data_IF_112001014851
#
_entry.id   IF_112001014851
#
_cell.length_a   1.000
_cell.length_b   1.000
_cell.length_c   1.000
_cell.angle_alpha   90.00
_cell.angle_beta   90.00
_cell.angle_gamma   90.00
#
_symmetry.space_group_name_H-M   'P 1'
#
loop_
_entity.id
_entity.type
_entity.pdbx_description
1 polymer ?
#
# COMPACT_ATOMS: atom_id res chain seq x y z
N UNK A 1 2.10 21.40 -8.13
CA UNK A 1 2.30 19.72 -8.34
C UNK A 1 0.90 19.15 -7.99
N UNK A 2 -0.04 19.56 -7.11
CA UNK A 2 -1.24 19.67 -6.80
C UNK A 2 -2.20 20.50 -8.40
N UNK A 3 -1.85 21.46 -8.63
CA UNK A 3 -2.69 22.08 -9.13
C UNK A 3 -2.75 21.33 -10.86
N UNK A 4 -1.45 20.91 -11.27
CA UNK A 4 -1.61 20.02 -12.70
C UNK A 4 -2.13 18.77 -12.28
N UNK A 5 -2.56 18.29 -11.37
CA UNK A 5 -2.99 16.42 -11.19
C UNK A 5 -4.68 17.10 -11.53
N UNK A 6 -5.07 17.88 -9.92
CA UNK A 6 -6.31 18.51 -9.74
C UNK A 6 -7.00 18.73 -11.49
N UNK A 7 -6.36 19.91 -12.08
CA UNK A 7 -6.71 20.16 -12.88
C UNK A 7 -6.34 19.38 -14.17
N UNK A 8 -5.83 18.05 -14.13
CA UNK A 8 -5.83 16.66 -15.13
C UNK A 8 -6.92 16.35 -14.64
N UNK A 9 -7.42 15.88 -13.59
CA UNK A 9 -9.04 15.06 -12.81
C UNK A 9 -10.22 16.11 -13.01
N UNK A 10 -10.18 17.47 -13.19
CA UNK A 10 -11.40 18.08 -13.23
C UNK A 10 -11.54 18.95 -14.50
N UNK A 11 -10.52 19.05 -15.18
CA UNK A 11 -10.97 20.01 -16.41
C UNK A 11 -11.54 21.23 -15.87
N UNK A 12 -11.91 21.99 -16.68
CA UNK A 12 -12.71 23.67 -16.92
C UNK A 12 -13.53 23.55 -15.72
N UNK A 13 -14.06 22.69 -15.29
CA UNK A 13 -15.59 22.25 -14.19
C UNK A 13 -14.60 22.65 -12.99
N UNK A 14 -13.22 22.44 -12.91
CA UNK A 14 -12.33 22.66 -11.22
C UNK A 14 -12.74 24.40 -10.94
N UNK A 15 -12.13 25.34 -11.67
CA UNK A 15 -12.27 26.70 -11.75
C UNK A 15 -13.64 27.10 -10.98
N UNK A 16 -15.06 26.18 -11.88
CA UNK A 16 -16.45 26.56 -11.01
C UNK A 16 -16.65 25.85 -9.85
N UNK A 17 -16.22 24.79 -9.16
CA UNK A 17 -15.98 24.31 -8.03
C UNK A 17 -14.81 25.63 -7.38
N UNK A 18 -14.17 25.94 -7.49
CA UNK A 18 -13.20 26.78 -7.35
C UNK A 18 -13.31 27.95 -6.85
N UNK A 19 -14.10 28.45 -8.25
CA UNK A 19 -14.49 30.05 -8.09
C UNK A 19 -15.47 30.31 -6.87
N UNK A 20 -16.60 29.13 -6.39
CA UNK A 20 -17.42 28.90 -5.51
C UNK A 20 -16.67 29.39 -4.28
N UNK A 21 -15.83 28.40 -3.92
CA UNK A 21 -15.15 28.78 -2.99
C UNK A 21 -14.01 29.85 -2.54
N UNK A 22 -13.57 30.67 -3.88
CA UNK A 22 -12.67 31.99 -3.67
C UNK A 22 -13.33 33.13 -3.85
N UNK A 23 -14.94 33.22 -4.36
CA UNK A 23 -15.80 34.27 -4.59
C UNK A 23 -16.22 34.72 -2.95
N UNK A 24 -16.33 33.45 -1.87
CA UNK A 24 -16.23 33.65 -0.46
C UNK A 24 -14.59 34.15 -0.03
N UNK A 25 -13.45 33.57 -0.35
CA UNK A 25 -12.27 34.15 0.09
C UNK A 25 -12.03 35.27 -0.52
N UNK A 26 -12.43 36.06 -1.59
CA UNK A 26 -11.97 37.25 -2.12
C UNK A 26 -12.46 38.63 -1.10
N UNK A 27 -13.83 38.41 -0.63
CA UNK A 27 -14.62 39.10 0.44
C UNK A 27 -13.88 39.46 1.68
N UNK A 28 -13.00 38.80 1.99
CA UNK A 28 -12.63 39.01 3.53
C UNK A 28 -11.04 39.42 3.37
N UNK A 29 -10.25 39.37 1.90
CA UNK A 29 -8.91 40.39 2.30
C UNK A 29 -7.71 39.93 2.72
N UNK A 30 -6.79 39.13 2.60
CA UNK A 30 -5.50 38.90 3.83
C UNK A 30 -4.05 38.91 2.41
N UNK A 31 -3.36 39.99 2.77
CA UNK A 31 -1.84 40.29 2.37
C UNK A 31 -0.81 39.62 3.00
N UNK A 32 0.09 38.64 2.73
CA UNK A 32 2.04 38.60 2.47
C UNK A 32 2.75 39.02 3.81
N UNK A 33 3.67 37.73 3.52
CA UNK A 33 5.19 37.22 4.05
C UNK A 33 5.95 37.87 5.41
N UNK A 34 7.17 37.36 5.47
CA UNK A 34 7.94 35.93 5.08
C UNK A 34 9.10 35.71 6.63
N UNK A 35 10.30 34.67 6.34
CA UNK A 35 10.62 33.61 7.36
C UNK A 35 12.28 33.40 7.15
N UNK A 36 13.06 32.56 8.19
CA UNK A 36 14.39 32.78 8.22
C UNK A 36 15.35 31.62 8.06
N UNK A 37 16.89 31.53 8.65
CA UNK A 37 18.15 30.62 7.80
C UNK A 37 18.79 29.69 8.54
N UNK A 38 19.75 29.23 8.56
CA UNK A 38 19.97 27.89 9.29
C UNK A 38 21.47 28.33 9.58
N UNK A 39 22.00 27.84 10.94
CA UNK A 39 23.71 28.28 11.31
C UNK A 39 24.47 27.32 11.87
N UNK A 40 24.23 26.16 10.90
CA UNK A 40 25.04 25.39 11.57
C UNK A 40 26.14 24.61 10.19
N UNK A 41 25.59 24.99 9.45
CA UNK A 41 25.45 24.44 7.38
C UNK A 41 26.22 25.86 6.80
N UNK A 42 26.40 26.97 7.43
CA UNK A 42 26.56 28.27 6.73
C UNK A 42 26.39 28.47 5.58
N UNK A 43 25.28 27.46 5.30
CA UNK A 43 25.20 27.55 3.42
C UNK A 43 23.28 27.60 3.82
N UNK A 44 23.11 28.50 2.71
CA UNK A 44 21.60 28.39 2.12
C UNK A 44 21.56 27.55 0.89
N UNK A 45 20.15 27.05 1.12
CA UNK A 45 19.71 25.68 -0.09
C UNK A 45 18.88 25.54 -0.03
N UNK A 46 18.66 25.55 -1.73
CA UNK A 46 17.54 25.51 -2.42
C UNK A 46 18.02 24.37 -3.54
N UNK A 47 17.17 23.45 -4.01
CA UNK A 47 16.25 23.62 -5.40
C UNK A 47 14.33 22.97 -5.33
N UNK A 48 13.87 23.68 -4.76
CA UNK A 48 12.85 23.92 -5.47
C UNK A 48 12.47 24.99 -5.80
N UNK A 49 11.92 25.20 -6.87
CA UNK A 49 11.78 26.86 -8.06
C UNK A 49 10.77 27.64 -6.94
N UNK A 50 11.63 28.46 -6.44
CA UNK A 50 10.68 29.46 -5.37
C UNK A 50 9.76 30.17 -6.12
N UNK A 51 9.31 30.62 -7.24
CA UNK A 51 7.50 30.23 -7.47
C UNK A 51 6.59 29.73 -7.73
N UNK A 52 7.05 28.33 -7.53
CA UNK A 52 6.21 27.28 -7.53
C UNK A 52 5.77 27.26 -5.88
N UNK A 53 7.15 27.44 -4.26
CA UNK A 53 7.02 27.46 -3.22
C UNK A 53 5.95 28.70 -2.78
N UNK A 54 6.07 29.96 -3.75
CA UNK A 54 5.51 31.07 -3.11
C UNK A 54 3.81 31.45 -3.76
N UNK A 55 3.62 30.68 -4.93
CA UNK A 55 2.11 30.29 -5.17
C UNK A 55 1.77 29.36 -4.30
N UNK A 56 2.10 28.70 -3.81
CA UNK A 56 1.26 27.63 -2.33
C UNK A 56 1.31 27.91 -0.88
N UNK A 57 2.70 28.93 -0.92
CA UNK A 57 3.11 29.69 0.69
C UNK A 57 2.11 31.19 0.59
N UNK A 58 1.65 31.82 -0.24
CA UNK A 58 1.09 32.96 -0.35
C UNK A 58 -0.10 32.84 0.22
N UNK A 59 -1.18 31.12 -0.38
CA UNK A 59 -2.63 31.58 -0.11
C UNK A 59 -3.02 30.26 1.03
N UNK A 60 -1.84 30.07 1.81
CA UNK A 60 -2.09 28.89 3.08
C UNK A 60 -1.63 29.87 4.01
N UNK A 61 -1.88 30.69 5.24
CA UNK A 61 -1.61 31.21 6.68
C UNK A 61 -3.13 32.02 7.19
N UNK A 62 -3.73 31.58 7.97
CA UNK A 62 -3.69 31.52 9.53
C UNK A 62 -5.00 30.47 10.38
N UNK A 63 -4.83 29.56 10.92
CA UNK A 63 -4.72 29.05 12.19
C UNK A 63 -6.32 29.28 13.31
N UNK A 64 -6.58 28.03 13.74
CA UNK A 64 -6.85 28.25 14.96
C UNK A 64 -8.06 26.64 15.58
N UNK A 65 -7.54 26.17 16.21
CA UNK A 65 -7.89 25.04 17.68
C UNK A 65 -9.28 23.63 17.27
N UNK A 66 -8.64 22.59 17.12
CA UNK A 66 -8.70 21.24 17.64
C UNK A 66 -8.20 20.08 18.13
N UNK A 67 -7.20 20.24 18.48
CA UNK A 67 -6.32 18.81 19.11
C UNK A 67 -7.90 18.12 19.49
N UNK A 68 -7.90 16.71 18.72
CA UNK A 68 -8.62 15.95 19.03
C UNK A 68 -8.82 14.91 18.63
N UNK A 69 -9.12 14.38 17.44
CA UNK A 69 -9.93 13.49 16.64
C UNK A 69 -9.35 13.00 15.15
N UNK A 70 -8.37 13.03 15.02
CA UNK A 70 -7.49 12.36 14.13
C UNK A 70 -6.11 11.56 14.88
N UNK A 71 -6.04 10.42 15.11
CA UNK A 71 -4.99 9.65 15.53
C UNK A 71 -4.94 8.55 14.70
N UNK A 72 -4.74 8.94 13.25
CA UNK A 72 -3.98 8.08 12.25
C UNK A 72 -2.77 7.08 12.67
N UNK A 73 -2.76 6.05 12.39
CA UNK A 73 -1.67 5.02 13.29
C UNK A 73 -0.27 5.62 11.94
N UNK A 74 0.50 5.28 13.07
CA UNK A 74 1.97 5.60 12.76
C UNK A 74 2.43 4.95 11.37
N UNK A 75 3.06 5.26 10.46
CA UNK A 75 3.67 4.68 9.65
C UNK A 75 4.06 5.85 8.55
N UNK A 76 3.12 6.67 7.71
CA UNK A 76 3.38 8.19 6.76
C UNK A 76 4.38 8.80 7.43
N UNK A 77 4.50 9.38 9.09
CA UNK A 77 5.16 9.87 9.74
C UNK A 77 6.63 9.77 9.91
N UNK A 78 7.37 8.25 9.26
CA UNK A 78 9.25 8.67 10.43
C UNK A 78 10.26 9.17 9.06
N UNK A 79 9.63 9.80 7.71
CA UNK A 79 10.79 10.18 6.95
C UNK A 79 10.41 11.92 7.01
N UNK A 80 9.55 12.13 8.10
CA UNK A 80 9.61 13.76 8.52
C UNK A 80 10.05 14.10 9.98
N UNK A 81 11.14 12.92 10.62
CA UNK A 81 11.69 13.51 11.56
C UNK A 81 13.10 14.20 11.25
N UNK A 82 12.62 15.46 11.26
CA UNK A 82 13.82 16.24 10.98
C UNK A 82 13.14 17.66 10.97
N UNK A 83 12.90 18.07 11.82
CA UNK A 83 12.14 19.44 12.35
C UNK A 83 10.69 19.35 12.60
N UNK A 84 10.32 19.39 13.71
CA UNK A 84 9.12 20.06 14.16
C UNK A 84 8.52 21.12 13.31
N UNK A 85 7.09 21.91 12.77
CA UNK A 85 6.72 22.41 12.09
C UNK A 85 6.19 22.10 10.51
N UNK A 86 5.17 21.46 10.42
CA UNK A 86 4.08 21.63 9.10
C UNK A 86 3.13 20.78 9.22
N UNK A 87 2.58 20.77 10.31
CA UNK A 87 0.56 20.40 10.32
C UNK A 87 0.16 21.35 10.68
N UNK A 88 -0.60 22.24 9.16
CA UNK A 88 -1.34 23.40 8.99
C UNK A 88 -2.98 22.96 9.59
N UNK A 89 -3.67 23.06 10.77
CA UNK A 89 -4.75 23.54 11.12
C UNK A 89 -5.83 23.87 9.91
N UNK A 90 -6.66 23.25 9.38
CA UNK A 90 -7.99 23.41 8.91
C UNK A 90 -9.09 23.82 9.59
N UNK A 91 -9.44 25.00 9.23
CA UNK A 91 -10.78 25.35 10.42
C UNK A 91 -12.04 24.43 10.49
N UNK A 92 -12.70 24.86 11.35
CA UNK A 92 -13.93 24.14 11.86
C UNK A 92 -14.80 24.02 10.09
N UNK A 93 -14.96 25.04 9.58
CA UNK A 93 -16.20 25.06 8.42
C UNK A 93 -15.88 24.75 7.04
N UNK A 94 -14.24 23.46 6.80
CA UNK A 94 -14.54 22.95 5.75
C UNK A 94 -14.86 21.17 5.66
N UNK A 95 -15.99 20.70 5.53
CA UNK A 95 -15.90 19.53 5.48
C UNK A 95 -15.41 18.31 4.42
N UNK A 96 -14.26 19.01 4.31
CA UNK A 96 -13.41 18.30 2.88
C UNK A 96 -11.91 18.01 3.25
N UNK A 97 -11.22 17.26 3.58
CA UNK A 97 -10.22 16.83 3.53
C UNK A 97 -9.49 16.28 2.42
N UNK A 98 -8.36 16.30 1.53
CA UNK A 98 -7.72 15.80 0.53
C UNK A 98 -6.06 15.52 1.11
N UNK A 99 -5.99 14.29 0.98
CA UNK A 99 -4.68 13.76 0.89
C UNK A 99 -3.76 13.14 -0.43
N UNK A 100 -2.76 13.38 -0.52
CA UNK A 100 -2.10 12.35 -1.91
C UNK A 100 -1.47 11.37 -0.95
N UNK A 101 -1.79 10.47 -2.59
CA UNK A 101 -1.36 8.88 -1.98
C UNK A 101 0.16 8.44 -3.17
N UNK A 102 0.53 7.49 -2.46
CA UNK A 102 1.10 7.25 -3.89
C UNK A 102 0.57 7.29 -5.23
N UNK A 103 -0.27 6.96 -5.06
CA UNK A 103 -0.61 6.25 -6.68
C UNK A 103 -2.18 6.79 -6.73
N UNK A 104 -2.53 8.45 -6.51
CA UNK A 104 -3.31 9.47 -6.63
C UNK A 104 -3.11 10.11 -5.92
N UNK A 105 -4.93 10.42 -4.77
CA UNK A 105 -5.07 11.02 -3.88
C UNK A 105 -6.61 10.58 -3.30
N UNK A 106 -6.96 11.04 -2.14
CA UNK A 106 -7.92 11.06 -1.43
C UNK A 106 -8.76 11.96 -0.75
N UNK A 107 -10.29 11.77 -1.04
CA UNK A 107 -10.90 13.16 -0.96
C UNK A 107 -11.96 12.55 0.88
N UNK A 108 -12.45 13.14 1.85
CA UNK A 108 -12.97 12.47 2.79
C UNK A 108 -13.84 13.96 2.99
N UNK A 109 -15.01 13.38 2.81
CA UNK A 109 -15.90 14.38 3.15
C UNK A 109 -16.62 14.39 4.20
N UNK A 110 -16.44 15.17 5.07
CA UNK A 110 -17.01 14.75 6.60
C UNK A 110 -18.37 14.76 6.40
N UNK A 111 -19.28 15.81 5.41
CA UNK A 111 -20.77 15.65 5.77
C UNK A 111 -21.81 15.07 4.56
N UNK A 112 -21.03 14.59 3.80
CA UNK A 112 -21.61 13.82 3.11
C UNK A 112 -21.52 11.60 3.64
N UNK A 113 -20.14 11.78 4.99
CA UNK A 113 -19.81 11.15 5.21
C UNK A 113 -19.31 10.10 4.02
N UNK A 114 -18.97 10.59 3.14
CA UNK A 114 -18.15 9.92 1.76
C UNK A 114 -16.20 10.05 2.09
N UNK A 115 -15.90 8.46 1.51
CA UNK A 115 -14.00 8.96 1.50
C UNK A 115 -14.11 8.78 -0.07
N UNK A 116 -13.54 9.47 -0.90
CA UNK A 116 -13.69 9.38 -2.23
C UNK A 116 -12.11 8.63 -2.60
N UNK A 117 -11.24 8.00 -3.23
CA UNK A 117 -10.26 7.45 -3.68
C UNK A 117 -10.23 8.12 -4.68
N UNK A 118 -9.38 8.32 -5.62
CA UNK A 118 -8.94 8.50 -7.31
C UNK A 118 -7.13 8.16 -7.73
N UNK A 119 -7.27 7.24 -8.70
CA UNK A 119 -6.16 6.43 -8.36
C UNK A 119 -5.50 6.44 -10.04
N UNK A 120 -4.13 6.85 -10.30
CA UNK A 120 -3.24 6.68 -11.47
C UNK A 120 -3.30 6.26 -12.45
N UNK A 121 -3.36 6.00 -13.65
CA UNK A 121 -4.15 6.02 -14.98
C UNK A 121 -4.29 4.33 -14.65
N UNK A 122 -5.20 3.53 -15.44
CA UNK A 122 -5.85 2.69 -15.61
C UNK A 122 -4.73 1.12 -15.82
N UNK A 123 -3.72 1.79 -16.73
CA UNK A 123 -2.70 0.89 -17.10
C UNK A 123 -1.85 0.44 -16.06
N UNK A 124 -1.67 0.76 -14.81
CA UNK A 124 -0.49 0.84 -13.54
C UNK A 124 -1.82 -0.08 -12.44
N UNK A 125 -2.80 -0.23 -12.91
CA UNK A 125 -3.67 -0.81 -11.76
C UNK A 125 -5.06 -1.56 -12.02
N UNK A 126 -4.90 -1.77 -13.21
CA UNK A 126 -6.00 -2.48 -14.42
C UNK A 126 -7.39 -3.10 -13.23
N UNK A 127 -6.86 -3.90 -12.56
CA UNK A 127 -8.10 -4.48 -12.02
C UNK A 127 -8.57 -4.18 -10.56
N UNK A 128 -7.67 -2.72 -10.94
CA UNK A 128 -8.26 -1.80 -9.04
C UNK A 128 -9.81 -2.27 -8.51
N UNK A 129 -10.62 -1.37 -9.59
CA UNK A 129 -12.46 -0.99 -8.95
C UNK A 129 -12.90 -2.98 -8.85
N UNK A 130 -12.73 -3.80 -9.98
CA UNK A 130 -12.92 -5.25 -10.03
C UNK A 130 -12.83 -6.12 -8.55
N UNK A 131 -11.23 -5.88 -7.98
CA UNK A 131 -10.82 -6.30 -6.90
C UNK A 131 -11.77 -6.10 -5.76
N UNK A 132 -11.76 -4.25 -5.61
CA UNK A 132 -12.51 -4.01 -4.52
C UNK A 132 -13.97 -4.31 -4.41
N UNK A 133 -14.70 -4.62 -6.14
CA UNK A 133 -16.25 -4.79 -5.68
C UNK A 133 -16.22 -6.42 -5.45
N UNK A 134 -15.10 -7.29 -6.10
CA UNK A 134 -15.39 -8.65 -5.54
C UNK A 134 -14.94 -8.93 -4.05
N UNK A 135 -14.29 -7.70 -3.29
CA UNK A 135 -13.99 -8.45 -1.69
C UNK A 135 -15.05 -7.77 -1.06
N UNK A 136 -15.61 -6.59 -1.82
CA UNK A 136 -16.90 -5.81 -1.03
C UNK A 136 -17.84 -7.21 -1.00
N UNK A 137 -18.31 -7.72 -2.33
CA UNK A 137 -19.43 -8.82 -1.81
C UNK A 137 -18.97 -9.86 -1.37
N UNK A 138 -17.31 -10.58 -1.48
CA UNK A 138 -17.20 -11.90 -0.15
C UNK A 138 -17.35 -11.57 1.13
N UNK A 139 -17.01 -9.97 1.38
CA UNK A 139 -16.92 -9.80 3.37
C UNK A 139 -17.65 -8.49 2.88
N UNK A 140 -18.97 -8.36 2.94
CA UNK A 140 -19.09 -7.01 2.61
C UNK A 140 -19.86 -6.60 4.42
N UNK A 141 -19.07 -6.98 5.42
CA UNK A 141 -19.35 -6.81 7.01
C UNK A 141 -17.73 -6.20 7.29
N UNK A 142 -16.96 -6.38 6.40
CA UNK A 142 -15.66 -5.78 6.84
C UNK A 142 -14.77 -5.21 6.04
N UNK A 143 -15.63 -4.47 5.14
CA UNK A 143 -14.74 -3.81 4.34
C UNK A 143 -16.01 -2.59 4.26
N UNK A 144 -15.26 -1.16 3.64
CA UNK A 144 -16.00 0.18 3.41
C UNK A 144 -17.60 0.10 2.47
N UNK A 145 -18.36 0.11 2.71
CA UNK A 145 -19.42 0.28 1.97
C UNK A 145 -18.97 0.68 0.75
N UNK A 146 -19.15 0.20 -0.60
CA UNK A 146 -19.20 1.30 -1.89
C UNK A 146 -20.36 1.36 -1.80
N UNK A 147 -19.94 3.14 -2.35
CA UNK A 147 -21.28 4.08 -2.78
C UNK A 147 -21.57 4.37 -4.27
N UNK A 148 -19.86 4.47 -4.97
CA UNK A 148 -20.24 4.49 -6.59
C UNK A 148 -18.80 4.42 -7.01
N UNK A 149 -18.42 3.32 -7.79
CA UNK A 149 -17.09 3.34 -8.64
C UNK A 149 -17.06 3.46 -10.40
N UNK A 150 -16.20 3.67 -10.82
CA UNK A 150 -16.48 4.08 -12.02
C UNK A 150 -14.41 4.90 -12.45
N UNK A 151 -14.39 5.02 -13.99
CA UNK A 151 -13.63 5.57 -14.91
C UNK A 151 -14.12 6.97 -14.71
N UNK A 152 -12.86 8.22 -14.34
CA UNK A 152 -12.62 9.60 -14.93
C UNK A 152 -12.81 10.17 -16.06
N UNK A 153 -12.77 10.84 -16.83
CA UNK A 153 -12.28 11.80 -18.04
C UNK A 153 -10.18 11.35 -17.92
N UNK A 154 -9.85 10.97 -18.70
CA UNK A 154 -8.21 10.45 -18.96
C UNK A 154 -7.35 9.05 -18.30
N UNK A 155 -8.88 8.33 -17.97
CA UNK A 155 -8.14 7.22 -17.88
C UNK A 155 -8.22 6.58 -16.06
N UNK A 156 -8.61 7.56 -15.20
CA UNK A 156 -8.25 7.77 -14.13
C UNK A 156 -9.37 6.69 -12.97
N UNK A 157 -9.17 6.05 -12.47
CA UNK A 157 -10.06 5.23 -11.90
C UNK A 157 -10.69 5.90 -10.22
N UNK A 158 -11.85 5.85 -10.00
CA UNK A 158 -12.29 6.27 -8.62
C UNK A 158 -13.38 5.18 -8.16
N UNK A 159 -13.31 5.31 -6.73
CA UNK A 159 -14.13 4.92 -6.03
C UNK A 159 -14.83 5.38 -5.05
N UNK A 160 -15.89 5.69 -4.31
CA UNK A 160 -16.31 6.07 -3.72
C UNK A 160 -16.96 5.22 -2.06
N UNK A 161 -16.40 5.54 -0.93
CA UNK A 161 -17.11 4.42 0.52
C UNK A 161 -17.57 5.59 1.10
N UNK A 162 -18.41 4.66 1.66
CA UNK A 162 -18.71 5.27 3.08
C UNK A 162 -18.02 5.58 4.23
N UNK A 163 -17.91 6.70 4.93
CA UNK A 163 -16.52 7.25 5.86
C UNK A 163 -17.21 6.16 6.84
N UNK A 164 -16.26 5.93 7.51
CA UNK A 164 -15.85 5.14 8.77
C UNK A 164 -15.07 6.03 9.95
N UNK A 165 -16.13 6.29 10.75
CA UNK A 165 -15.10 7.33 11.62
C UNK A 165 -14.44 6.10 12.66
N UNK A 166 -13.01 5.69 12.84
CA UNK A 166 -12.14 5.32 13.65
C UNK A 166 -12.45 5.47 15.06
N UNK A 167 -12.72 4.19 16.17
CA UNK A 167 -12.63 4.43 17.42
C UNK A 167 -11.28 4.07 17.66
N UNK A 168 -10.00 3.41 17.11
CA UNK A 168 -8.81 3.64 17.53
C UNK A 168 -8.09 3.14 16.61
N UNK A 169 -6.99 3.45 16.76
CA UNK A 169 -5.66 4.23 16.01
C UNK A 169 -5.08 1.81 16.45
N UNK A 170 -4.49 1.46 14.92
CA UNK A 170 -4.26 0.26 15.06
C UNK A 170 -2.57 0.33 14.27
N UNK A 171 -1.77 -0.08 15.03
CA UNK A 171 -0.56 0.71 14.49
C UNK A 171 0.52 -1.23 14.62
N UNK A 172 1.77 -0.98 13.81
CA UNK A 172 2.60 -1.90 14.35
C UNK A 172 2.95 -2.11 16.06
N UNK A 173 2.52 -1.24 16.74
CA UNK A 173 3.02 -1.72 18.35
C UNK A 173 1.89 -2.45 18.84
N UNK A 174 0.46 -2.80 18.70
CA UNK A 174 -0.57 -3.33 19.21
C UNK A 174 -1.03 -4.38 17.96
N UNK A 175 -0.14 -4.78 16.78
CA UNK A 175 -0.85 -5.36 15.52
C UNK A 175 -0.88 -6.29 16.09
N UNK A 176 -0.57 -7.71 17.28
CA UNK A 176 -0.39 -8.89 17.62
C UNK A 176 -1.78 -8.49 18.27
N UNK A 177 -2.70 -7.73 19.15
CA UNK A 177 -3.67 -7.85 19.42
C UNK A 177 -4.88 -8.11 18.17
N UNK A 178 -5.12 -7.71 17.31
CA UNK A 178 -5.81 -7.55 16.31
C UNK A 178 -5.85 -8.46 15.16
N UNK A 179 -4.42 -9.12 15.20
CA UNK A 179 -3.79 -10.45 14.31
C UNK A 179 -4.89 -11.63 14.38
N UNK A 180 -5.70 -12.11 15.43
CA UNK A 180 -6.59 -13.49 15.12
C UNK A 180 -7.94 -12.78 14.13
N UNK A 181 -8.19 -12.14 14.92
CA UNK A 181 -9.51 -11.04 14.09
C UNK A 181 -8.99 -10.50 12.22
N UNK A 182 -8.03 -10.20 12.41
CA UNK A 182 -7.44 -10.30 10.92
C UNK A 182 -7.34 -11.19 10.06
N UNK A 183 -6.84 -12.70 11.02
CA UNK A 183 -6.65 -13.77 10.10
C UNK A 183 -8.38 -14.09 9.66
N UNK A 184 -8.98 -14.26 10.67
CA UNK A 184 -10.43 -14.36 10.58
C UNK A 184 -10.98 -14.14 8.88
N UNK A 185 -11.06 -12.43 9.21
CA UNK A 185 -11.64 -11.63 8.07
C UNK A 185 -10.94 -12.48 7.02
N UNK A 186 -10.09 -12.96 6.52
CA UNK A 186 -8.93 -12.90 5.83
C UNK A 186 -9.45 -14.57 4.53
N UNK A 187 -9.68 -15.36 6.06
CA UNK A 187 -10.11 -16.70 5.72
C UNK A 187 -11.11 -16.81 5.45
N UNK A 188 -12.47 -16.03 5.97
CA UNK A 188 -13.77 -15.89 5.35
C UNK A 188 -13.96 -15.06 3.98
N UNK A 189 -13.31 -14.50 3.82
CA UNK A 189 -12.88 -14.17 1.95
C UNK A 189 -11.94 -14.81 1.51
N UNK A 190 -10.85 -15.72 1.98
CA UNK A 190 -9.80 -16.71 1.03
C UNK A 190 -11.30 -17.66 0.79
N UNK A 191 -11.91 -18.28 1.35
CA UNK A 191 -13.32 -19.91 1.56
C UNK A 191 -14.64 -19.14 0.58
N UNK A 192 -14.93 -17.86 0.71
CA UNK A 192 -15.68 -17.19 -0.35
C UNK A 192 -15.29 -17.00 -1.67
N UNK A 193 -14.08 -16.68 -1.85
CA UNK A 193 -13.08 -16.74 -3.41
C UNK A 193 -12.89 -17.30 -3.82
N UNK A 194 -12.91 -18.86 -3.02
CA UNK A 194 -11.76 -20.27 -2.96
C UNK A 194 -10.46 -19.70 -3.76
N UNK A 195 -9.74 -21.16 -4.08
CA UNK A 195 -8.48 -21.51 -3.74
C UNK A 195 -8.19 -21.64 -5.40
N UNK A 196 -7.20 -20.98 -5.84
CA UNK A 196 -6.83 -21.35 -7.29
C UNK A 196 -5.30 -22.12 -7.15
N UNK A 197 -5.38 -23.53 -7.75
CA UNK A 197 -4.40 -24.22 -8.08
C UNK A 197 -3.41 -23.71 -9.18
N UNK A 198 -1.75 -24.12 -9.36
CA UNK A 198 -0.81 -23.49 -10.09
C UNK A 198 0.22 -24.24 -9.90
N UNK A 199 0.92 -24.62 -10.68
CA UNK A 199 2.22 -25.33 -11.10
C UNK A 199 3.39 -24.18 -10.63
N UNK A 200 4.31 -24.40 -10.13
CA UNK A 200 5.57 -23.10 -9.23
C UNK A 200 5.71 -23.03 -10.52
N UNK A 201 6.35 -23.45 -11.50
CA UNK A 201 7.02 -22.98 -13.27
C UNK A 201 5.74 -22.33 -13.83
N UNK A 202 4.94 -22.62 -14.10
CA UNK A 202 3.98 -21.50 -14.82
C UNK A 202 3.83 -20.11 -13.89
N UNK A 203 4.17 -20.51 -12.52
CA UNK A 203 3.61 -19.51 -11.90
C UNK A 203 5.27 -18.45 -12.12
N UNK A 204 6.07 -18.55 -11.99
CA UNK A 204 7.11 -18.02 -11.95
C UNK A 204 7.41 -17.87 -13.76
N UNK A 205 7.32 -18.12 -14.61
CA UNK A 205 7.18 -17.74 -16.03
C UNK A 205 6.32 -16.89 -16.11
N UNK A 206 5.17 -17.03 -15.43
CA UNK A 206 3.93 -15.85 -15.77
C UNK A 206 4.81 -14.24 -14.46
N UNK A 207 5.62 -14.12 -13.80
CA UNK A 207 6.07 -13.52 -13.31
C UNK A 207 7.49 -12.41 -13.97
N UNK A 208 8.21 -13.81 -14.90
CA UNK A 208 9.16 -13.28 -15.34
C UNK A 208 8.31 -12.46 -16.48
N UNK A 209 7.61 -13.03 -17.41
CA UNK A 209 7.04 -12.85 -18.72
C UNK A 209 6.36 -11.06 -18.01
N UNK A 210 5.88 -10.98 -16.50
CA UNK A 210 5.64 -9.53 -16.58
C UNK A 210 6.66 -8.87 -16.40
N UNK A 211 7.85 -8.88 -16.02
CA UNK A 211 9.00 -8.69 -15.82
C UNK A 211 9.68 -7.76 -16.68
N UNK A 212 9.05 -8.67 -18.14
CA UNK A 212 10.06 -8.30 -19.54
C UNK A 212 9.16 -6.97 -20.04
N UNK A 213 8.00 -6.90 -19.50
CA UNK A 213 7.16 -5.73 -19.91
C UNK A 213 7.79 -4.56 -19.38
N UNK A 214 8.17 -4.34 -18.47
CA UNK A 214 8.39 -2.92 -17.48
C UNK A 214 9.79 -2.35 -18.30
N UNK A 215 9.49 -1.58 -19.07
CA UNK A 215 10.17 -0.47 -19.91
C UNK A 215 11.41 1.00 -18.59
N UNK A 216 11.43 0.37 -18.12
CA UNK A 216 11.84 1.61 -16.72
C UNK A 216 13.64 1.72 -16.33
N UNK A 217 14.05 2.55 -17.06
CA UNK A 217 15.72 2.62 -16.85
C UNK A 217 15.75 2.88 -15.46
N UNK A 218 15.66 3.63 -14.72
CA UNK A 218 16.04 3.94 -13.27
C UNK A 218 16.64 2.83 -12.42
N UNK A 219 15.67 1.81 -12.52
CA UNK A 219 15.46 0.24 -11.46
C UNK A 219 15.96 -0.87 -12.46
N UNK A 220 17.07 -0.56 -13.40
CA UNK A 220 17.63 -1.63 -14.55
C UNK A 220 18.27 -2.66 -13.75
N UNK A 221 18.88 -2.59 -12.68
CA UNK A 221 19.90 -3.21 -12.12
C UNK A 221 19.28 -4.18 -10.88
N UNK A 222 18.00 -3.53 -10.13
CA UNK A 222 17.17 -4.50 -9.31
C UNK A 222 16.41 -5.09 -9.99
N UNK A 223 15.94 -4.82 -11.63
CA UNK A 223 14.99 -5.67 -12.57
C UNK A 223 16.03 -6.76 -12.98
N UNK A 224 16.94 -6.65 -13.10
CA UNK A 224 18.34 -7.87 -13.62
C UNK A 224 18.36 -8.78 -12.58
N UNK A 225 18.78 -8.38 -11.53
CA UNK A 225 18.98 -8.73 -9.96
C UNK A 225 17.66 -9.84 -10.01
N UNK A 226 16.48 -9.37 -9.92
CA UNK A 226 14.88 -10.11 -9.62
C UNK A 226 14.95 -11.50 -10.92
N UNK A 227 15.07 -10.72 -11.66
CA UNK A 227 15.60 -12.19 -13.27
C UNK A 227 16.06 -12.52 -13.25
N UNK A 228 17.32 -12.83 -12.26
CA UNK A 228 18.56 -13.22 -12.58
C UNK A 228 18.00 -14.90 -11.39
N UNK A 229 16.96 -14.04 -10.63
CA UNK A 229 16.86 -15.15 -9.51
C UNK A 229 15.99 -16.09 -9.80
N UNK A 230 14.44 -15.10 -10.52
CA UNK A 230 13.32 -15.91 -11.54
C UNK A 230 13.88 -17.29 -11.64
N UNK A 231 14.89 -17.17 -12.57
CA UNK A 231 15.71 -17.98 -13.71
C UNK A 231 16.49 -18.71 -13.01
N UNK A 232 17.59 -18.46 -12.46
CA UNK A 232 17.51 -19.35 -11.25
C UNK A 232 16.31 -20.23 -10.68
N UNK A 233 15.43 -20.17 -9.89
CA UNK A 233 14.27 -20.83 -9.27
C UNK A 233 13.57 -21.73 -10.92
N UNK A 234 13.64 -21.33 -11.92
CA UNK A 234 12.62 -22.11 -12.92
C UNK A 234 13.55 -22.88 -13.29
N UNK A 235 14.89 -22.92 -13.20
CA UNK A 235 16.11 -24.11 -13.86
C UNK A 235 16.11 -25.15 -12.25
N UNK A 236 15.92 -24.82 -11.08
CA UNK A 236 15.75 -25.63 -10.27
C UNK A 236 14.71 -26.49 -10.64
N UNK A 237 13.50 -25.79 -10.59
CA UNK A 237 12.40 -26.55 -11.06
C UNK A 237 12.29 -27.49 -12.73
N UNK A 238 12.70 -27.32 -13.79
CA UNK A 238 13.16 -28.00 -14.54
C UNK A 238 13.98 -29.63 -14.73
N UNK A 239 15.13 -29.25 -13.55
CA UNK A 239 15.95 -30.27 -13.33
C UNK A 239 15.17 -31.29 -11.73
N UNK A 240 14.68 -30.76 -11.14
CA UNK A 240 14.00 -31.30 -10.39
C UNK A 240 12.73 -32.34 -10.37
N UNK A 241 12.10 -32.25 -11.50
CA UNK A 241 10.72 -33.06 -11.78
C UNK A 241 9.76 -33.06 -11.21
N UNK A 242 9.94 -32.40 -10.14
CA UNK A 242 8.63 -32.06 -9.19
C UNK A 242 8.38 -30.54 -9.14
N UNK A 243 7.27 -30.84 -9.95
CA UNK A 243 6.45 -29.10 -10.33
C UNK A 243 5.34 -29.35 -8.87
N UNK A 244 5.95 -28.28 -7.97
CA UNK A 244 5.45 -28.04 -6.40
C UNK A 244 3.91 -27.21 -7.00
N UNK A 245 2.60 -27.98 -6.49
CA UNK A 245 1.78 -26.66 -6.18
C UNK A 245 1.95 -25.41 -5.64
N UNK A 246 1.43 -24.51 -6.35
CA UNK A 246 1.26 -23.14 -5.52
C UNK A 246 -0.26 -23.10 -5.31
N UNK A 247 -0.64 -22.65 -4.19
CA UNK A 247 -1.95 -22.15 -4.05
C UNK A 247 -2.26 -20.66 -3.79
N UNK A 248 -2.78 -20.26 -4.95
CA UNK A 248 -3.22 -18.56 -5.04
C UNK A 248 -4.47 -18.01 -4.32
N UNK A 249 -4.64 -17.35 -3.24
CA UNK A 249 -5.21 -16.90 -2.48
C UNK A 249 -5.83 -15.42 -3.33
N UNK A 250 -6.97 -15.10 -2.82
CA UNK A 250 -7.10 -13.22 -3.30
C UNK A 250 -6.31 -12.73 -2.05
N UNK A 251 -5.64 -12.07 -1.81
CA UNK A 251 -4.89 -11.58 -1.01
C UNK A 251 -5.28 -9.62 -1.19
N UNK A 252 -4.81 -9.61 0.20
CA UNK A 252 -4.77 -7.93 0.15
C UNK A 252 -3.68 -7.16 -0.58
N UNK A 253 -2.78 -7.84 -0.52
CA UNK A 253 -1.67 -7.44 -0.87
C UNK A 253 -0.67 -6.26 -0.34
N UNK A 254 -1.08 -5.49 0.71
CA UNK A 254 -0.77 -4.51 1.29
C UNK A 254 -1.18 -4.34 3.05
N UNK A 255 -1.24 -5.21 3.12
CA UNK A 255 -2.00 -6.04 4.55
C UNK A 255 -1.40 -5.33 5.92
N UNK A 256 -1.05 -3.92 5.86
CA UNK A 256 -0.31 -3.52 7.00
C UNK A 256 -1.37 -2.70 7.44
N UNK A 257 -0.79 -2.14 9.55
CA UNK A 257 -2.20 -1.53 10.37
C UNK A 257 -2.48 0.11 9.89
N UNK A 258 -2.36 0.55 8.60
CA UNK A 258 -2.91 1.49 8.08
C UNK A 258 -3.68 1.03 6.99
N UNK A 259 -4.06 0.10 6.35
CA UNK A 259 -4.94 -0.39 5.91
C UNK A 259 -6.03 -1.46 6.48
N UNK A 260 -6.13 -1.07 7.83
CA UNK A 260 -7.00 -1.50 9.27
C UNK A 260 -7.80 -0.73 9.84
N UNK A 261 -9.18 -0.44 9.50
CA UNK A 261 -10.11 0.47 10.48
C UNK A 261 -10.17 -0.44 11.68
N UNK A 262 -10.47 0.25 13.19
CA UNK A 262 -11.11 -0.59 14.10
C UNK A 262 -12.61 0.44 14.04
N UNK A 263 -13.62 -0.16 14.12
CA UNK A 263 -15.01 0.81 14.40
C UNK A 263 -15.90 0.53 15.50
N UNK A 264 -16.28 1.19 16.14
CA UNK A 264 -17.03 0.20 17.80
C UNK A 264 -16.67 -1.58 17.80
N UNK A 265 -15.62 -1.29 18.00
CA UNK A 265 -15.23 -2.86 18.08
C UNK A 265 -15.18 -4.03 16.97
N UNK A 266 -15.68 -3.38 16.24
CA UNK A 266 -15.21 -4.23 14.51
C UNK A 266 -14.08 -3.60 13.35
N UNK A 267 -13.15 -4.74 12.89
CA UNK A 267 -12.38 -4.36 12.30
C UNK A 267 -13.01 -4.39 10.31
N UNK A 268 -12.43 -3.62 9.94
CA UNK A 268 -12.63 -3.07 8.30
C UNK A 268 -11.21 -2.92 7.85
N UNK A 269 -11.23 -3.41 6.66
CA UNK A 269 -9.90 -4.04 5.59
C UNK A 269 -9.96 -2.87 4.72
N UNK A 270 -9.44 -2.50 4.02
CA UNK A 270 -9.54 -1.41 2.97
C UNK A 270 -8.29 -1.26 2.24
N UNK A 271 -8.46 0.05 1.15
CA UNK A 271 -7.31 -0.15 0.28
C UNK A 271 -6.84 -1.13 -0.52
N UNK A 272 -7.56 -2.13 -1.24
CA UNK A 272 -7.23 -2.85 -2.11
C UNK A 272 -6.78 -3.21 -3.38
N UNK A 273 -5.54 -2.03 -3.44
CA UNK A 273 -5.10 -1.27 -4.72
C UNK A 273 -4.06 -2.17 -4.94
N UNK A 274 -3.32 -3.01 -3.95
CA UNK A 274 -2.43 -4.10 -4.41
C UNK A 274 -2.53 -5.15 -4.50
N UNK A 275 -4.32 -5.54 -4.05
CA UNK A 275 -5.01 -7.09 -3.95
C UNK A 275 -4.74 -7.97 -5.07
N UNK A 276 -5.55 -8.82 -5.10
CA UNK A 276 -5.85 -9.61 -6.43
C UNK A 276 -5.52 -11.25 -6.07
N UNK A 277 -5.32 -12.12 -6.79
CA UNK A 277 -5.01 -13.90 -6.81
C UNK A 277 -2.96 -13.83 -6.84
N UNK A 278 -2.73 -13.52 -5.51
CA UNK A 278 -1.38 -13.41 -5.25
C UNK A 278 -1.21 -15.19 -4.44
N UNK A 279 0.13 -15.30 -4.21
CA UNK A 279 1.02 -16.17 -3.55
C UNK A 279 0.15 -16.69 -2.14
N UNK A 280 -0.31 -17.91 -1.61
CA UNK A 280 -1.58 -17.60 -0.71
C UNK A 280 0.19 -17.56 0.79
N UNK A 281 0.95 -17.16 0.42
CA UNK A 281 1.79 -16.47 1.90
C UNK A 281 2.24 -14.99 1.25
N UNK A 282 1.62 -14.49 0.62
CA UNK A 282 1.72 -13.10 0.27
C UNK A 282 1.85 -12.20 1.55
N UNK A 283 0.62 -12.13 1.95
CA UNK A 283 -0.11 -11.12 3.11
C UNK A 283 0.11 -11.73 4.31
N UNK A 284 1.23 -13.26 4.64
CA UNK A 284 1.74 -13.28 5.61
C UNK A 284 2.64 -12.58 5.59
N UNK A 285 3.99 -13.04 4.66
CA UNK A 285 5.23 -12.48 4.05
C UNK A 285 5.09 -10.92 4.10
N UNK A 286 4.32 -10.07 4.03
CA UNK A 286 4.60 -8.59 3.65
C UNK A 286 4.25 -8.23 5.44
N UNK A 287 4.25 -9.15 6.43
CA UNK A 287 4.33 -8.73 7.42
C UNK A 287 5.52 -8.56 8.56
N UNK A 288 6.86 -9.22 7.70
CA UNK A 288 8.08 -8.97 7.96
C UNK A 288 9.05 -8.65 6.90
N UNK A 289 8.05 -7.97 5.95
CA UNK A 289 8.92 -7.23 4.26
C UNK A 289 9.55 -6.19 4.99
N UNK A 290 8.57 -5.29 5.79
CA UNK A 290 9.70 -3.97 6.10
C UNK A 290 10.27 -3.90 7.24
N UNK A 291 10.56 -5.26 8.13
CA UNK A 291 11.71 -5.62 9.02
C UNK A 291 13.07 -6.75 8.05
N UNK A 292 13.52 -6.04 7.40
CA UNK A 292 14.30 -6.78 6.84
C UNK A 292 15.82 -7.72 7.02
N UNK A 293 15.62 -6.69 8.92
CA UNK A 293 16.45 -7.35 9.22
C UNK A 293 16.41 -8.18 10.82
N UNK A 294 14.93 -8.87 10.31
CA UNK A 294 14.61 -9.59 11.24
C UNK A 294 14.92 -11.18 11.33
N UNK A 295 15.01 -11.33 12.82
CA UNK A 295 15.43 -12.99 13.03
C UNK A 295 14.59 -13.74 12.14
N UNK A 296 13.68 -13.98 11.54
CA UNK A 296 13.07 -14.63 10.26
C UNK A 296 13.59 -14.58 9.13
N UNK A 297 14.05 -13.52 8.63
CA UNK A 297 14.93 -13.39 7.31
C UNK A 297 16.34 -13.38 7.61
N UNK A 298 17.27 -13.44 8.46
CA UNK A 298 18.49 -14.11 8.89
C UNK A 298 18.31 -15.42 8.92
N UNK A 299 17.32 -15.77 9.34
CA UNK A 299 17.22 -17.77 9.61
C UNK A 299 16.77 -18.13 9.09
N UNK A 300 16.52 -17.76 7.71
CA UNK A 300 15.27 -18.24 7.05
C UNK A 300 15.77 -20.02 6.68
N UNK A 301 16.84 -20.12 6.03
CA UNK A 301 17.17 -21.44 5.50
C UNK A 301 16.89 -22.58 6.86
N UNK A 302 17.44 -22.43 7.89
CA UNK A 302 17.79 -22.68 9.19
C UNK A 302 15.81 -23.26 9.89
N UNK A 303 15.15 -22.19 9.90
CA UNK A 303 14.11 -22.13 10.68
C UNK A 303 12.93 -23.53 10.04
N UNK A 304 12.89 -24.31 11.14
CA UNK A 304 11.78 -25.46 10.96
C UNK A 304 10.41 -24.93 10.96
N UNK A 305 9.77 -26.07 10.70
CA UNK A 305 8.04 -25.74 11.21
C UNK A 305 7.69 -25.87 12.84
N UNK A 306 8.39 -26.52 13.35
CA UNK A 306 8.03 -26.59 14.39
C UNK A 306 8.48 -24.71 15.29
N UNK A 307 9.92 -24.51 14.91
CA UNK A 307 9.83 -23.24 15.17
C UNK A 307 8.99 -21.52 14.52
N UNK A 308 8.49 -22.00 13.23
CA UNK A 308 7.58 -21.16 12.98
C UNK A 308 6.21 -20.91 13.97
N UNK A 309 6.29 -21.94 14.32
CA UNK A 309 4.94 -22.53 15.19
C UNK A 309 4.85 -21.73 16.48
N UNK A 310 6.12 -21.85 17.21
CA UNK A 310 6.47 -21.97 18.29
C UNK A 310 7.40 -20.46 18.82
N UNK A 311 7.73 -20.02 18.13
CA UNK A 311 8.81 -18.60 18.16
C UNK A 311 7.59 -17.37 17.42
N UNK A 312 8.06 -16.75 18.19
CA UNK A 312 6.77 -15.11 17.59
C UNK A 312 7.47 -14.48 16.21
N UNK A 313 7.92 -15.51 15.24
CA UNK A 313 7.97 -15.13 13.86
C UNK A 313 6.64 -14.55 13.05
N UNK A 314 7.24 -13.35 12.22
CA UNK A 314 6.09 -13.28 11.57
C UNK A 314 4.85 -12.31 12.50
N UNK A 315 5.12 -11.74 13.27
CA UNK A 315 4.39 -11.42 14.27
C UNK A 315 3.58 -11.64 15.05
N UNK A 316 3.80 -13.16 15.31
CA UNK A 316 2.55 -14.30 15.67
C UNK A 316 1.87 -14.69 14.59
N UNK A 317 1.73 -14.33 13.46
CA UNK A 317 1.23 -14.49 12.50
C UNK A 317 1.27 -16.02 11.79
N UNK A 318 2.79 -16.69 12.16
CA UNK A 318 2.77 -17.20 10.82
C UNK A 318 1.64 -19.18 11.70
N UNK A 319 1.99 -19.19 12.79
CA UNK A 319 0.95 -20.65 13.26
C UNK A 319 -0.55 -20.36 13.22
N UNK A 320 -1.25 -19.40 13.41
CA UNK A 320 -2.55 -19.07 12.99
C UNK A 320 -2.77 -18.94 11.61
N UNK A 321 -2.14 -18.36 11.12
CA UNK A 321 -2.21 -18.30 9.60
C UNK A 321 -2.11 -19.86 8.86
N UNK A 322 -1.00 -20.06 9.12
CA UNK A 322 -0.42 -21.85 8.36
C UNK A 322 -1.64 -22.59 8.61
N UNK A 323 -2.24 -22.67 9.87
CA UNK A 323 -3.09 -23.70 10.35
C UNK A 323 -4.35 -23.97 9.77
N UNK A 324 -4.68 -22.52 9.60
CA UNK A 324 -6.33 -22.10 8.92
C UNK A 324 -5.97 -22.79 7.55
N UNK A 325 -4.56 -22.19 7.16
CA UNK A 325 -4.83 -22.47 5.08
C UNK A 325 -4.27 -23.92 5.31
N UNK A 326 -3.61 -25.07 6.03
CA UNK A 326 -3.75 -26.37 6.18
C UNK A 326 -5.39 -26.63 6.23
N UNK A 327 -6.48 -26.03 7.05
CA UNK A 327 -7.32 -26.40 7.36
C UNK A 327 -8.50 -26.41 6.08
N UNK A 328 -7.79 -24.93 5.29
CA UNK A 328 -8.65 -24.37 3.80
C UNK A 328 -8.30 -25.36 3.05
N UNK A 329 -7.26 -25.63 2.85
CA UNK A 329 -6.08 -26.42 1.70
C UNK A 329 -6.79 -28.47 1.81
N UNK A 330 -7.27 -28.41 2.86
CA UNK A 330 -7.29 -29.85 3.61
C UNK A 330 -6.36 -30.59 3.29
N UNK A 331 -4.79 -30.02 3.68
CA UNK A 331 -3.58 -30.95 3.32
C UNK A 331 -2.50 -29.84 4.42
N UNK A 332 -1.67 -31.18 4.50
CA UNK A 332 -0.35 -30.54 5.42
C UNK A 332 0.43 -29.81 4.72
N UNK A 333 0.89 -28.36 4.80
CA UNK A 333 2.15 -27.93 4.17
C UNK A 333 3.47 -28.16 4.74
N UNK A 334 4.55 -28.68 4.09
CA UNK A 334 6.09 -29.23 4.02
C UNK A 334 6.97 -27.51 4.39
N UNK A 335 7.71 -27.67 5.04
CA UNK A 335 8.44 -26.42 5.64
C UNK A 335 9.02 -26.21 4.51
N UNK A 336 9.37 -26.53 3.51
CA UNK A 336 9.78 -26.16 2.07
C UNK A 336 8.59 -25.58 1.05
N UNK A 337 7.59 -26.02 1.34
CA UNK A 337 6.40 -25.24 0.16
C UNK A 337 6.21 -23.97 1.15
N UNK A 338 6.38 -24.48 2.99
CA UNK A 338 6.29 -22.99 3.31
C UNK A 338 7.60 -21.55 3.01
N UNK A 339 8.10 -22.31 2.37
CA UNK A 339 9.52 -21.57 2.73
C UNK A 339 9.79 -20.77 0.75
N UNK A 340 8.91 -21.64 -0.03
CA UNK A 340 8.91 -21.45 -0.92
C UNK A 340 8.12 -20.06 -1.22
N UNK A 341 7.13 -20.26 -0.90
CA UNK A 341 5.95 -19.49 -1.17
C UNK A 341 6.28 -18.28 -0.38
N UNK A 342 6.55 -18.32 0.35
CA UNK A 342 7.26 -16.86 1.03
C UNK A 342 8.36 -16.35 -0.12
N UNK A 343 9.16 -17.23 -0.41
CA UNK A 343 9.89 -16.26 -1.70
C UNK A 343 9.39 -15.90 -2.84
N UNK A 344 8.48 -16.85 -3.16
CA UNK A 344 7.71 -16.40 -4.63
C UNK A 344 6.71 -15.30 -4.44
N UNK A 345 6.31 -15.14 -2.87
CA UNK A 345 5.64 -13.53 -2.90
C UNK A 345 6.55 -12.77 -2.66
N UNK A 346 8.04 -12.81 -2.10
CA UNK A 346 9.12 -11.87 -2.36
C UNK A 346 9.22 -11.11 -3.61
N UNK A 347 9.38 -12.26 -4.84
CA UNK A 347 9.35 -11.88 -6.34
C UNK A 347 8.12 -11.65 -6.44
N UNK A 348 7.41 -12.00 -6.40
CA UNK A 348 5.54 -11.13 -6.76
C UNK A 348 5.41 -9.48 -6.11
N UNK A 349 5.75 -9.47 -5.16
CA UNK A 349 5.96 -8.07 -3.90
C UNK A 349 6.99 -7.46 -5.17
N UNK A 350 8.17 -7.67 -6.00
CA UNK A 350 8.93 -7.09 -6.66
C UNK A 350 8.39 -6.66 -7.94
N UNK A 351 7.70 -8.00 -8.78
CA UNK A 351 7.45 -7.79 -9.71
C UNK A 351 6.19 -6.85 -9.95
N UNK A 352 5.04 -6.44 -9.02
CA UNK A 352 4.16 -5.77 -9.10
C UNK A 352 4.12 -4.43 -8.55
N UNK A 353 5.48 -4.17 -7.93
CA UNK A 353 6.12 -2.85 -7.67
C UNK A 353 6.97 -2.57 -9.31
N UNK A 354 7.36 -3.29 -9.80
CA UNK A 354 7.71 -2.45 -11.06
C UNK A 354 7.11 -2.35 -11.86
N UNK A 355 5.88 -3.11 -11.79
CA UNK A 355 4.99 -3.00 -12.98
C UNK A 355 3.97 -1.46 -12.63
N UNK A 356 4.36 -1.28 -11.67
CA UNK A 356 3.00 0.02 -10.75
C UNK A 356 3.95 1.16 -11.50
N UNK A 357 5.49 0.76 -10.36
CA UNK A 357 6.04 2.41 -10.44
C UNK A 357 6.76 2.31 -12.12
N UNK A 358 6.71 1.94 -12.96
CA UNK A 358 7.08 2.33 -14.50
C UNK A 358 6.12 3.22 -14.93
N UNK A 359 5.27 3.58 -14.85
CA UNK A 359 4.06 4.73 -15.28
C UNK A 359 4.18 5.96 -14.82
N UNK A 360 5.04 5.71 -13.49
CA UNK A 360 5.38 7.25 -13.11
C UNK A 360 7.25 8.15 -13.59
N UNK A 361 7.05 9.35 -13.98
CA UNK A 361 7.69 10.17 -15.02
C UNK A 361 8.73 10.17 -13.92
N UNK A 362 8.90 10.61 -12.80
CA UNK A 362 9.79 10.65 -11.46
C UNK A 362 9.86 9.30 -10.62
N UNK A 363 11.22 9.57 -10.50
CA UNK A 363 11.86 8.22 -9.50
C UNK A 363 10.85 8.64 -8.21
N UNK A 364 10.57 7.42 -7.61
CA UNK A 364 9.32 7.21 -6.84
C UNK A 364 10.75 7.17 -5.82
N UNK A 365 11.29 7.89 -4.92
CA UNK A 365 11.45 7.25 -4.04
C UNK A 365 11.63 5.67 -3.03
N UNK A 366 10.58 5.67 -3.27
CA UNK A 366 9.53 4.76 -2.13
C UNK A 366 9.60 3.49 -2.87
N UNK A 367 9.31 3.92 -4.31
CA UNK A 367 9.48 2.55 -4.96
C UNK A 367 11.10 2.02 -5.32
N UNK A 368 12.02 2.65 -5.00
CA UNK A 368 13.47 2.32 -5.06
C UNK A 368 13.51 1.88 -3.73
N UNK A 369 13.51 2.18 -2.43
CA UNK A 369 13.65 1.74 -1.12
C UNK A 369 12.94 -0.09 -1.24
N UNK A 370 11.69 0.23 -1.65
CA UNK A 370 10.60 -1.52 -1.48
C UNK A 370 12.07 -2.15 -2.51
N UNK A 371 12.19 -1.91 -3.56
CA UNK A 371 13.23 -2.48 -4.36
C UNK A 371 14.29 -2.92 -3.91
N UNK A 372 15.18 -2.39 -3.82
CA UNK A 372 16.47 -2.19 -2.90
C UNK A 372 15.75 -3.46 -0.96
N UNK A 373 15.33 -2.89 -0.85
CA UNK A 373 14.24 -3.89 0.70
C UNK A 373 14.63 -5.16 0.37
N UNK A 374 14.03 -6.00 -0.58
CA UNK A 374 13.20 -7.37 -1.27
C UNK A 374 15.04 -7.45 -1.72
N UNK A 375 15.62 -6.83 -2.41
CA UNK A 375 17.58 -7.30 -2.77
C UNK A 375 17.57 -7.88 -1.58
N UNK A 376 17.74 -6.90 -0.74
CA UNK A 376 18.69 -6.91 0.51
C UNK A 376 17.71 -8.51 1.52
N UNK A 377 17.05 -8.56 1.75
CA UNK A 377 16.20 -9.89 2.16
C UNK A 377 16.50 -11.13 1.03
N UNK A 378 16.00 -10.92 0.19
CA UNK A 378 16.90 -12.04 -0.92
C UNK A 378 18.14 -12.76 -0.60
N UNK A 379 19.21 -11.45 -0.61
CA UNK A 379 20.99 -11.78 -0.23
C UNK A 379 21.02 -12.17 1.09
N UNK A 380 20.15 -12.35 2.16
CA UNK A 380 20.34 -12.52 3.35
C UNK A 380 19.71 -14.28 3.24
N UNK A 381 18.70 -14.32 2.19
CA UNK A 381 18.08 -15.90 2.25
C UNK A 381 19.02 -16.74 1.63
N UNK A 382 20.04 -15.95 0.74
CA UNK A 382 21.04 -16.70 -0.49
C UNK A 382 22.13 -17.26 0.82
#
# INVERSE_FOLDING_TARGET
MIDNYVYHIFGDSFPELFSSITSIAEKKGCNNKPLFYDRNTKQYWNNINFRTLRLLTKNFTIISKAAFCLKLPYFIFYRFRGRSSNYHTLSSEKELVIMPSLNGAVFVNFSDQQVCKILTPIEAEPDFLDIEEKVFHAIPKHVPAIIKSGVLQNNYFYIVWKYLKPTAPISFYNWSQYTPDIIDIMFQQYAAMGVIKKSCEEYLTELERKLFTCKQKSFLVEINEIKDRIHTLLKLYEYDSKNETLFMLHCHGDLVPNNVLSVKGKLYLFDWSLGGWLNAFYDLMIQEFYRADSIFWKRFKMISKFELIENQYLLGWGKPFIDRLEALLETELSIQQIKMGCLISLLEKSVNSFCRYQHHDINFESGEYILKLIIKILKNID
#
